data_IF_523245025694
#
_entry.id   IF_523245025694
#
_cell.length_a   1.000
_cell.length_b   1.000
_cell.length_c   1.000
_cell.angle_alpha   90.00
_cell.angle_beta   90.00
_cell.angle_gamma   90.00
#
_symmetry.space_group_name_H-M   'P 1'
#
loop_
_entity.id
_entity.type
_entity.pdbx_description
1 polymer ?
#
# COMPACT_ATOMS: atom_id res chain seq x y z
N UNK A 1 -13.10 -38.03 -13.47
CA UNK A 1 -12.69 -36.71 -13.70
C UNK A 1 -13.59 -35.88 -13.27
N UNK A 2 -14.63 -36.21 -12.18
CA UNK A 2 -14.76 -35.00 -11.54
C UNK A 2 -14.44 -34.33 -10.38
N UNK A 3 -13.53 -35.75 -9.79
CA UNK A 3 -12.46 -35.17 -8.28
C UNK A 3 -11.40 -34.48 -8.89
N UNK A 4 -10.90 -34.88 -10.47
CA UNK A 4 -9.96 -34.25 -10.67
C UNK A 4 -10.01 -32.41 -11.00
N UNK A 5 -10.92 -31.99 -11.40
CA UNK A 5 -11.70 -30.72 -11.70
C UNK A 5 -11.75 -30.06 -10.46
N UNK A 6 -12.46 -30.65 -9.41
CA UNK A 6 -12.18 -30.11 -8.29
C UNK A 6 -10.92 -29.65 -7.43
N UNK A 7 -10.04 -30.13 -7.53
CA UNK A 7 -8.49 -30.80 -7.33
C UNK A 7 -7.94 -28.86 -7.83
N UNK A 8 -8.52 -29.24 -9.25
CA UNK A 8 -7.85 -28.08 -10.02
C UNK A 8 -8.41 -26.55 -9.70
N UNK A 9 -9.48 -26.47 -9.38
CA UNK A 9 -10.41 -25.31 -8.86
C UNK A 9 -9.60 -24.68 -7.64
N UNK A 10 -9.34 -25.47 -6.56
CA UNK A 10 -8.82 -25.60 -5.52
C UNK A 10 -7.60 -24.62 -5.69
N UNK A 11 -6.80 -25.30 -6.26
CA UNK A 11 -5.35 -24.84 -6.45
C UNK A 11 -5.12 -23.32 -7.34
N UNK A 12 -6.52 -22.88 -8.20
CA UNK A 12 -6.55 -22.00 -8.68
C UNK A 12 -6.84 -20.42 -7.59
N UNK A 13 -7.46 -21.38 -6.84
CA UNK A 13 -8.46 -20.11 -5.73
C UNK A 13 -7.29 -19.85 -4.67
N UNK A 14 -6.78 -20.66 -4.47
CA UNK A 14 -5.52 -20.48 -3.17
C UNK A 14 -4.24 -19.81 -3.68
N UNK A 15 -4.09 -19.42 -4.59
CA UNK A 15 -3.42 -18.80 -5.87
C UNK A 15 -3.76 -16.92 -6.21
N UNK A 16 -5.02 -17.11 -6.08
CA UNK A 16 -5.31 -15.65 -6.15
C UNK A 16 -5.71 -14.81 -4.84
N UNK A 17 -5.25 -15.57 -3.59
CA UNK A 17 -5.43 -14.94 -2.11
C UNK A 17 -3.90 -14.40 -2.26
N UNK A 18 -3.52 -13.69 -1.59
CA UNK A 18 -2.23 -13.26 -0.72
C UNK A 18 -1.86 -12.38 -2.09
N UNK A 19 -1.37 -11.35 -2.55
CA UNK A 19 -0.20 -10.17 -2.57
C UNK A 19 -0.64 -8.95 -1.99
N UNK A 20 -1.14 -8.90 -0.51
CA UNK A 20 -1.15 -7.78 0.04
C UNK A 20 -0.30 -7.65 0.64
N UNK A 21 1.01 -6.42 0.84
CA UNK A 21 2.32 -6.16 1.08
C UNK A 21 2.27 -6.46 2.33
N UNK A 22 3.04 -6.45 3.08
CA UNK A 22 3.26 -6.93 4.76
C UNK A 22 3.25 -5.14 5.04
N UNK A 23 3.90 -4.59 4.23
CA UNK A 23 3.65 -2.44 5.04
C UNK A 23 3.42 -2.43 3.55
N UNK A 24 2.25 -1.39 3.90
CA UNK A 24 1.32 -0.54 3.22
C UNK A 24 0.79 0.43 3.91
N UNK A 25 1.00 1.61 3.21
CA UNK A 25 -0.41 2.72 3.65
C UNK A 25 -2.05 2.15 3.50
N UNK A 26 -2.72 2.33 5.22
CA UNK A 26 -3.91 1.80 4.95
C UNK A 26 -4.63 3.42 4.12
N UNK A 27 -4.31 4.26 5.01
CA UNK A 27 -4.44 6.19 4.80
C UNK A 27 -3.02 6.91 4.27
N UNK A 28 -3.37 7.70 3.82
CA UNK A 28 -2.33 8.74 3.85
C UNK A 28 -3.70 9.84 4.37
N UNK A 29 -3.60 10.37 5.78
CA UNK A 29 -3.99 11.85 6.10
C UNK A 29 -4.21 13.00 5.71
N UNK A 30 -4.80 13.54 4.74
CA UNK A 30 -4.42 15.44 4.49
C UNK A 30 -3.91 15.65 5.33
N UNK A 31 -3.64 15.62 6.63
CA UNK A 31 -3.03 16.76 7.51
C UNK A 31 -2.67 15.58 8.33
N UNK A 32 -1.31 15.67 8.71
CA UNK A 32 -0.91 14.69 9.64
C UNK A 32 -1.00 14.67 11.03
N UNK A 33 -0.55 14.90 12.40
CA UNK A 33 -0.56 14.61 13.75
C UNK A 33 0.45 16.06 14.14
N UNK A 34 1.40 16.90 13.51
CA UNK A 34 2.13 17.49 13.11
C UNK A 34 1.44 18.78 11.99
N UNK A 35 0.38 19.24 11.42
CA UNK A 35 -0.33 19.90 10.36
C UNK A 35 0.58 19.89 9.34
N UNK A 36 1.24 19.24 8.80
CA UNK A 36 2.03 18.36 7.63
C UNK A 36 0.49 18.05 6.70
N UNK A 37 0.75 18.80 5.51
CA UNK A 37 -0.24 18.78 4.87
C UNK A 37 0.58 17.48 3.37
N UNK A 38 -0.88 16.51 3.45
CA UNK A 38 -0.36 15.33 1.81
C UNK A 38 -0.54 16.35 0.89
N UNK A 39 0.05 16.42 -0.28
CA UNK A 39 0.38 17.08 -1.40
C UNK A 39 0.15 15.99 -2.52
N UNK A 40 1.24 14.70 -2.45
CA UNK A 40 0.72 13.67 -2.91
C UNK A 40 0.36 11.89 -2.59
N UNK A 41 0.48 11.31 -3.24
CA UNK A 41 0.56 9.77 -3.02
C UNK A 41 1.09 8.47 -3.91
N UNK A 42 1.72 7.71 -3.57
CA UNK A 42 1.83 6.64 -4.52
C UNK A 42 1.20 5.10 -4.32
N UNK A 43 0.61 5.06 -4.84
CA UNK A 43 0.11 3.31 -5.30
C UNK A 43 1.04 2.38 -5.97
N UNK A 44 0.90 1.00 -5.32
CA UNK A 44 1.67 0.18 -6.32
C UNK A 44 1.19 -0.55 -7.08
N UNK A 45 0.96 -1.65 -8.24
CA UNK A 45 0.61 -2.32 -9.26
C UNK A 45 -0.66 -2.51 -9.11
N UNK A 46 -1.20 -3.12 -7.46
CA UNK A 46 -2.21 -3.50 -7.06
C UNK A 46 -3.06 -2.48 -6.53
N UNK A 47 -2.64 -1.05 -6.46
CA UNK A 47 -3.53 -0.38 -5.91
C UNK A 47 -3.33 0.02 -4.59
N UNK A 48 -2.43 -0.53 -3.60
CA UNK A 48 -2.21 -0.39 -2.44
C UNK A 48 -1.13 0.85 -2.54
N UNK A 49 -1.25 1.68 -0.87
CA UNK A 49 -0.55 3.07 -0.76
C UNK A 49 0.84 2.87 -0.79
N UNK A 50 2.03 3.37 -1.18
CA UNK A 50 3.09 2.78 -0.50
C UNK A 50 4.13 3.96 -0.27
N UNK A 51 3.70 5.19 -0.81
CA UNK A 51 4.14 6.37 -0.23
C UNK A 51 3.05 7.70 -0.05
N UNK A 52 3.53 8.04 0.95
CA UNK A 52 2.60 9.73 1.53
C UNK A 52 3.87 10.41 1.15
N UNK A 53 3.49 11.51 0.21
CA UNK A 53 4.11 13.08 0.44
C UNK A 53 3.59 14.17 1.04
N UNK A 54 4.27 14.47 2.59
CA UNK A 54 3.83 15.83 3.15
C UNK A 54 4.69 17.30 2.71
N UNK A 55 3.71 18.46 2.95
CA UNK A 55 4.17 19.74 3.06
C UNK A 55 4.14 20.27 3.92
N UNK A 56 5.55 20.89 4.68
CA UNK A 56 5.10 21.74 5.99
C UNK A 56 4.44 22.55 6.37
N UNK A 57 3.81 23.09 6.98
CA UNK A 57 2.85 24.11 7.33
C UNK A 57 3.19 25.71 6.83
N UNK A 58 4.76 25.59 6.96
CA UNK A 58 5.69 27.08 6.65
C UNK A 58 5.79 26.74 4.91
N UNK A 59 5.41 26.00 4.18
CA UNK A 59 5.79 25.66 2.86
C UNK A 59 7.16 25.13 2.42
N UNK A 60 8.29 25.52 3.50
CA UNK A 60 9.73 25.76 3.01
C UNK A 60 10.20 23.73 2.67
N UNK A 61 9.48 23.33 3.69
CA UNK A 61 10.23 21.34 3.59
C UNK A 61 9.06 20.69 3.35
N UNK A 62 9.59 19.76 2.46
CA UNK A 62 8.89 18.58 1.65
C UNK A 62 9.72 16.73 2.71
N UNK A 63 8.51 16.22 3.25
CA UNK A 63 8.79 15.04 3.59
C UNK A 63 8.28 14.02 3.14
N UNK A 64 9.04 12.55 2.76
CA UNK A 64 8.31 11.68 2.10
C UNK A 64 8.43 10.45 3.18
N UNK A 65 6.98 9.64 3.46
CA UNK A 65 6.89 8.19 3.72
C UNK A 65 7.12 7.16 3.07
N UNK A 66 7.63 6.20 3.09
CA UNK A 66 7.66 5.15 1.99
C UNK A 66 7.71 3.91 2.67
N UNK A 67 6.64 3.10 2.09
CA UNK A 67 6.76 1.38 3.13
C UNK A 67 7.11 0.41 1.34
N UNK A 68 8.04 -0.03 1.74
CA UNK A 68 7.91 -1.29 0.67
C UNK A 68 7.89 -3.07 1.51
N UNK A 69 8.59 -3.95 0.47
CA UNK A 69 7.93 -5.20 1.24
C UNK A 69 9.55 -5.51 2.85
N UNK A 70 10.28 -4.52 2.66
CA UNK A 70 11.01 -4.63 3.96
C UNK A 70 10.55 -4.01 5.12
N UNK A 71 9.81 -2.80 5.31
CA UNK A 71 9.29 -1.75 6.10
C UNK A 71 8.89 -0.75 5.85
N UNK A 72 8.84 0.43 6.49
CA UNK A 72 8.42 1.85 6.14
C UNK A 72 9.66 2.61 6.81
N UNK A 73 9.81 3.84 5.96
CA UNK A 73 11.08 4.74 6.10
C UNK A 73 11.06 6.33 5.82
#
# INVERSE_FOLDING_TARGET
>A
MKELVLLFVLLFIAAACEQKPKHYFVLCQNIDGNGWRLIDFKKDKNGYITSCTYQSPDTKRVKVHSCDKNGCY
#
